data_IF_133972256382
#
_entry.id   IF_133972256382
#
_cell.length_a   1.000
_cell.length_b   1.000
_cell.length_c   1.000
_cell.angle_alpha   90.00
_cell.angle_beta   90.00
_cell.angle_gamma   90.00
#
_symmetry.space_group_name_H-M   'P 1'
#
loop_
_entity.id
_entity.type
_entity.pdbx_description
1 polymer ?
#
# COMPACT_ATOMS: atom_id res chain seq x y z
N UNK A 1 -35.51 -4.96 -3.51
CA UNK A 1 -34.98 -4.71 -2.02
C UNK A 1 -34.17 -3.89 -1.51
N UNK A 2 -34.44 -3.32 0.13
CA UNK A 2 -33.64 -2.11 0.45
C UNK A 2 -32.40 -3.10 1.07
N UNK A 3 -31.24 -2.30 0.26
CA UNK A 3 -30.04 -2.46 1.29
C UNK A 3 -30.19 -2.33 2.56
N UNK A 4 -29.52 -3.17 3.37
CA UNK A 4 -29.45 -3.47 4.56
C UNK A 4 -28.49 -2.08 5.28
N UNK A 5 -27.64 -1.73 4.73
CA UNK A 5 -27.08 -0.12 4.63
C UNK A 5 -27.94 0.64 3.80
N UNK A 6 -28.45 1.91 4.92
CA UNK A 6 -28.82 2.69 4.05
C UNK A 6 -27.91 3.81 2.99
N UNK A 7 -27.00 3.90 3.71
CA UNK A 7 -25.83 4.73 2.46
C UNK A 7 -25.04 3.51 1.54
N UNK A 8 -25.48 2.36 1.52
CA UNK A 8 -25.25 1.87 0.94
C UNK A 8 -23.48 0.99 1.06
N UNK A 9 -23.15 -0.14 0.76
CA UNK A 9 -21.80 -0.32 0.97
C UNK A 9 -20.59 0.72 0.72
N UNK A 10 -19.87 0.59 1.54
CA UNK A 10 -18.68 1.46 1.74
C UNK A 10 -17.52 1.52 0.41
N UNK A 11 -17.48 2.47 -0.32
CA UNK A 11 -16.72 2.56 -1.73
C UNK A 11 -15.49 2.23 -1.05
N UNK A 12 -14.82 1.63 -1.75
CA UNK A 12 -13.11 1.51 -1.79
C UNK A 12 -12.58 2.05 -3.58
N UNK A 13 -11.68 3.15 -3.60
CA UNK A 13 -11.15 3.64 -4.87
C UNK A 13 -9.84 3.23 -4.76
N UNK A 14 -9.05 2.50 -5.44
CA UNK A 14 -7.47 2.50 -5.53
C UNK A 14 -6.76 3.01 -6.59
N UNK A 15 -5.69 3.08 -6.51
CA UNK A 15 -4.81 3.71 -7.89
C UNK A 15 -3.73 4.65 -7.34
N UNK A 16 -2.35 5.60 -7.71
CA UNK A 16 -1.78 6.41 -7.81
C UNK A 16 -1.70 7.42 -8.63
N UNK A 17 -2.11 7.77 -9.63
CA UNK A 17 -2.19 8.69 -10.73
C UNK A 17 -3.34 9.68 -9.77
N UNK A 18 -2.73 11.44 -10.13
CA UNK A 18 -3.44 12.15 -9.13
C UNK A 18 -4.96 12.34 -9.71
N UNK A 19 -5.57 12.21 -10.91
CA UNK A 19 -6.90 11.94 -11.45
C UNK A 19 -7.80 11.11 -10.97
N UNK A 20 -7.23 9.71 -10.69
CA UNK A 20 -7.80 9.27 -9.56
C UNK A 20 -7.81 9.22 -8.54
N UNK A 21 -6.72 9.54 -7.57
CA UNK A 21 -6.92 9.69 -6.70
C UNK A 21 -7.88 11.41 -6.25
N UNK A 22 -7.97 12.09 -7.47
CA UNK A 22 -9.35 13.32 -6.53
C UNK A 22 -10.64 12.73 -6.72
N UNK A 23 -10.63 11.51 -7.57
CA UNK A 23 -12.08 10.67 -7.67
C UNK A 23 -12.25 10.31 -6.73
N UNK A 24 -10.81 9.42 -6.05
CA UNK A 24 -11.16 8.93 -4.87
C UNK A 24 -11.79 9.77 -3.60
N UNK A 25 -10.95 11.11 -3.58
CA UNK A 25 -10.76 11.94 -2.29
C UNK A 25 -12.39 12.83 -2.70
N UNK A 26 -13.44 12.64 -3.62
CA UNK A 26 -14.33 12.90 -3.86
C UNK A 26 -15.36 11.98 -3.69
N UNK A 27 -15.36 10.49 -3.27
CA UNK A 27 -16.14 9.55 -3.10
C UNK A 27 -16.62 8.54 -3.09
N UNK A 28 -14.86 8.04 -2.26
CA UNK A 28 -14.55 6.78 -1.44
C UNK A 28 -14.32 7.03 -0.09
N UNK A 29 -14.94 5.71 1.09
CA UNK A 29 -14.56 6.01 1.89
C UNK A 29 -13.35 5.22 2.29
N UNK A 30 -12.47 4.98 1.85
CA UNK A 30 -11.54 3.91 1.43
C UNK A 30 -10.60 4.43 0.42
N UNK A 31 -9.50 4.91 0.39
CA UNK A 31 -9.12 5.39 -0.72
C UNK A 31 -7.64 4.42 -0.59
N UNK A 32 -7.31 3.55 -1.87
CA UNK A 32 -5.85 2.44 -1.51
C UNK A 32 -5.25 2.99 -2.73
N UNK A 33 -3.96 3.04 -1.91
CA UNK A 33 -2.49 3.28 -2.81
C UNK A 33 -2.18 1.42 -3.77
N UNK A 34 -1.82 2.22 -4.94
CA UNK A 34 -1.12 0.57 -5.40
C UNK A 34 0.14 0.64 -5.00
N UNK A 35 1.04 1.40 -4.77
CA UNK A 35 2.48 1.15 -5.02
C UNK A 35 3.33 1.22 -6.21
N UNK A 36 2.74 1.51 -7.18
CA UNK A 36 3.59 1.63 -8.39
C UNK A 36 3.40 2.47 -9.48
N UNK A 37 3.72 3.20 -9.86
CA UNK A 37 3.97 4.72 -10.90
C UNK A 37 4.10 3.89 -12.11
N UNK A 38 3.22 4.53 -13.19
CA UNK A 38 3.61 4.63 -14.43
C UNK A 38 5.06 5.34 -14.51
N UNK A 39 5.99 4.65 -15.71
CA UNK A 39 7.19 5.03 -15.88
C UNK A 39 6.80 6.32 -16.99
N UNK A 40 7.52 7.65 -17.06
CA UNK A 40 6.80 8.38 -17.99
C UNK A 40 7.31 8.75 -19.43
N UNK A 41 7.77 7.26 -19.74
CA UNK A 41 8.10 6.95 -21.19
C UNK A 41 7.23 6.22 -21.48
N UNK A 42 5.97 5.57 -21.10
CA UNK A 42 5.25 4.47 -21.07
C UNK A 42 5.59 3.13 -20.63
N UNK A 43 6.84 3.07 -20.12
CA UNK A 43 7.39 2.02 -20.11
C UNK A 43 6.38 1.18 -18.72
N UNK A 44 7.27 -0.13 -18.40
CA UNK A 44 6.25 -0.96 -17.20
C UNK A 44 6.07 0.11 -15.70
N UNK A 45 5.17 -0.14 -14.96
CA UNK A 45 5.10 0.18 -13.30
C UNK A 45 6.17 0.07 -12.62
N UNK A 46 6.58 0.77 -12.27
CA UNK A 46 7.90 0.57 -11.09
C UNK A 46 6.87 1.00 -9.88
N UNK A 47 7.80 0.19 -8.97
CA UNK A 47 7.43 0.62 -7.41
C UNK A 47 7.67 1.69 -7.19
N UNK A 48 7.05 2.29 -6.14
CA UNK A 48 7.63 3.21 -5.46
C UNK A 48 8.08 3.12 -4.33
N UNK A 49 8.75 3.67 -3.25
CA UNK A 49 9.56 3.85 -2.41
C UNK A 49 8.72 4.84 -1.58
N UNK A 50 8.99 4.65 -0.06
CA UNK A 50 8.43 5.30 0.87
C UNK A 50 8.06 7.17 0.70
N UNK A 51 8.96 7.98 0.37
CA UNK A 51 9.08 8.97 0.13
C UNK A 51 7.43 9.31 -1.31
N UNK A 52 7.98 8.77 -2.71
CA UNK A 52 6.23 8.81 -3.27
C UNK A 52 5.43 8.59 -2.63
N UNK A 53 5.46 7.43 -1.39
CA UNK A 53 4.12 6.76 -0.74
C UNK A 53 3.89 8.06 0.14
N UNK A 54 4.70 8.78 0.48
CA UNK A 54 4.10 10.16 1.45
C UNK A 54 3.85 11.19 1.00
N UNK A 55 4.33 11.37 -0.65
CA UNK A 55 3.76 12.47 -1.49
C UNK A 55 2.46 12.03 -1.94
N UNK A 56 1.66 11.19 -1.79
CA UNK A 56 0.21 10.56 -2.44
C UNK A 56 0.09 10.70 -1.25
N UNK A 57 0.19 10.56 0.05
CA UNK A 57 -0.99 10.32 1.07
C UNK A 57 -1.10 11.74 1.58
N UNK A 58 0.02 12.95 1.01
CA UNK A 58 0.03 14.26 1.23
C UNK A 58 -1.14 15.08 0.24
N UNK A 59 -0.66 14.08 -0.93
CA UNK A 59 -1.56 14.72 -2.05
C UNK A 59 -3.36 14.18 -1.52
N UNK A 60 -3.78 13.29 -1.39
CA UNK A 60 -4.70 12.60 -1.17
C UNK A 60 -5.77 13.50 0.11
N UNK A 61 -4.67 13.70 1.25
CA UNK A 61 -5.17 14.27 2.79
C UNK A 61 -5.58 15.91 2.56
N UNK A 62 -4.37 16.46 1.52
CA UNK A 62 -5.13 18.13 0.84
C UNK A 62 -6.37 17.71 0.01
N UNK A 63 -6.56 16.95 -0.06
CA UNK A 63 -8.07 16.42 -1.64
C UNK A 63 -9.28 16.49 -0.50
N UNK A 64 -9.01 15.58 0.67
CA UNK A 64 -9.69 15.42 1.29
C UNK A 64 -10.46 16.47 2.11
N UNK A 65 -9.57 17.35 3.05
CA UNK A 65 -9.39 18.63 3.50
C UNK A 65 -10.34 17.71 4.79
N UNK A 66 -11.52 18.29 5.49
CA UNK A 66 -12.07 18.18 6.50
C UNK A 66 -12.72 16.56 6.50
N UNK A 67 -12.75 15.53 5.15
CA UNK A 67 -13.18 14.33 4.84
C UNK A 67 -11.94 13.55 5.53
N UNK A 68 -10.75 13.84 5.80
CA UNK A 68 -9.92 12.97 6.37
C UNK A 68 -9.60 12.15 7.30
N UNK A 69 -11.10 12.93 7.81
CA UNK A 69 -10.99 11.97 9.40
C UNK A 69 -12.26 10.97 9.18
N UNK A 70 -12.94 10.87 8.19
CA UNK A 70 -13.74 9.92 7.54
C UNK A 70 -13.70 9.27 6.66
N UNK A 71 -12.53 8.97 6.10
CA UNK A 71 -11.64 8.12 4.87
C UNK A 71 -10.12 7.22 5.52
N UNK A 72 -10.81 6.06 5.30
CA UNK A 72 -9.51 4.93 5.84
C UNK A 72 -8.41 4.80 4.64
N UNK A 73 -6.94 5.16 5.12
CA UNK A 73 -6.07 4.90 3.53
C UNK A 73 -6.03 3.29 3.69
N UNK A 74 -5.65 2.74 2.58
CA UNK A 74 -5.51 1.44 2.62
C UNK A 74 -4.21 1.17 1.47
N UNK A 75 -3.21 0.57 1.96
CA UNK A 75 -2.49 0.08 0.85
C UNK A 75 -1.89 -1.05 0.66
N UNK A 76 -2.28 -1.68 -0.86
CA UNK A 76 -2.19 -2.54 -1.83
C UNK A 76 -0.27 -3.20 -1.24
N UNK A 77 -0.38 -4.31 -0.47
CA UNK A 77 1.05 -5.08 -0.68
C UNK A 77 1.07 -5.96 -1.77
N UNK A 78 2.21 -5.71 -2.32
CA UNK A 78 2.35 -6.70 -3.87
C UNK A 78 3.07 -8.51 -3.64
N UNK A 79 3.73 -8.57 -2.80
CA UNK A 79 4.13 -9.70 -2.09
C UNK A 79 4.52 -9.47 -0.70
N UNK A 80 4.20 -10.57 -0.07
CA UNK A 80 4.98 -11.52 1.13
C UNK A 80 6.24 -12.28 0.63
N UNK A 81 7.22 -12.33 1.26
CA UNK A 81 8.33 -13.28 1.91
C UNK A 81 8.60 -13.15 3.29
N UNK A 82 9.12 -14.55 3.80
CA UNK A 82 10.14 -15.09 5.02
C UNK A 82 11.35 -14.16 5.09
N UNK A 83 11.84 -14.78 6.21
CA UNK A 83 13.23 -14.19 6.37
C UNK A 83 14.13 -15.03 5.61
N UNK A 84 14.99 -14.07 5.87
CA UNK A 84 16.73 -15.00 5.13
C UNK A 84 16.70 -15.29 3.55
N UNK A 85 16.72 -16.19 2.93
CA UNK A 85 17.04 -16.33 1.94
C UNK A 85 15.87 -15.91 0.84
N UNK A 86 14.55 -16.17 1.35
CA UNK A 86 13.08 -15.78 0.80
C UNK A 86 13.49 -14.42 0.66
N UNK A 87 13.33 -13.58 1.67
CA UNK A 87 13.55 -12.26 1.90
C UNK A 87 14.68 -11.45 0.50
N UNK A 88 15.94 -12.21 0.57
CA UNK A 88 16.73 -11.81 -0.29
C UNK A 88 16.36 -12.18 -1.89
N UNK A 89 15.55 -12.91 -2.13
CA UNK A 89 15.42 -13.40 -3.34
C UNK A 89 14.31 -12.11 -3.75
N UNK A 90 12.82 -11.97 -3.22
CA UNK A 90 12.68 -10.88 -3.26
C UNK A 90 12.90 -9.66 -3.58
N UNK A 91 13.42 -9.18 -2.72
CA UNK A 91 14.33 -7.62 -3.53
C UNK A 91 15.21 -7.76 -4.59
N UNK A 92 15.75 -8.93 -4.71
CA UNK A 92 16.87 -9.00 -6.17
C UNK A 92 15.90 -9.30 -7.52
N UNK A 93 14.64 -10.12 -7.35
CA UNK A 93 13.47 -9.80 -7.84
C UNK A 93 12.73 -8.56 -8.61
N UNK A 94 12.47 -8.11 -7.60
CA UNK A 94 11.79 -6.54 -7.66
C UNK A 94 12.69 -5.59 -7.85
N UNK A 95 14.18 -5.67 -7.55
CA UNK A 95 14.94 -4.30 -7.86
C UNK A 95 14.76 -3.63 -9.20
N UNK A 96 14.85 -4.56 -10.65
CA UNK A 96 14.75 -4.10 -11.61
C UNK A 96 13.48 -3.21 -11.90
N UNK A 97 12.17 -3.26 -11.31
CA UNK A 97 11.38 -3.08 -11.65
C UNK A 97 11.13 -1.58 -10.15
N UNK A 98 11.57 -1.40 -9.51
CA UNK A 98 11.50 -0.36 -8.69
C UNK A 98 12.35 1.04 -9.08
N UNK A 99 11.38 2.34 -8.61
CA UNK A 99 11.83 3.64 -8.52
C UNK A 99 13.17 3.66 -8.48
N UNK A 100 14.29 4.32 -8.71
CA UNK A 100 15.59 4.57 -8.47
C UNK A 100 16.31 4.02 -7.19
N UNK A 101 15.43 5.11 -6.42
CA UNK A 101 15.90 5.78 -5.15
C UNK A 101 15.50 4.42 -4.02
N UNK A 102 14.01 3.65 -4.38
CA UNK A 102 13.75 2.64 -3.83
C UNK A 102 14.60 1.30 -4.34
N UNK A 103 15.04 1.44 -5.19
CA UNK A 103 16.40 0.08 -5.59
C UNK A 103 17.21 0.23 -4.61
N UNK A 104 17.99 1.03 -4.36
CA UNK A 104 19.14 1.52 -3.07
C UNK A 104 18.89 0.65 -2.29
N UNK A 105 17.58 0.95 -1.46
CA UNK A 105 17.38 0.25 -0.02
C UNK A 105 15.89 -0.30 -0.45
N UNK A 106 16.13 -1.28 -1.01
CA UNK A 106 14.62 -2.28 -1.73
C UNK A 106 13.24 -2.66 -0.33
N UNK A 107 14.11 -2.44 0.81
CA UNK A 107 13.59 -2.68 2.12
C UNK A 107 12.63 -1.73 2.83
N UNK A 108 12.72 -0.61 1.83
CA UNK A 108 11.65 0.69 2.02
C UNK A 108 10.57 0.69 0.95
N UNK A 109 10.41 -0.20 -0.10
CA UNK A 109 9.09 -0.35 -0.57
C UNK A 109 8.64 -0.72 -0.04
N UNK A 110 7.13 0.44 0.14
CA UNK A 110 5.77 -0.23 1.32
C UNK A 110 5.22 -1.41 0.69
N UNK A 111 5.44 -1.70 -0.51
CA UNK A 111 4.41 -2.97 -0.79
C UNK A 111 5.07 -3.78 -1.03
N UNK A 112 6.16 -4.17 -0.64
CA UNK A 112 7.12 -5.29 -0.37
C UNK A 112 6.82 -5.72 0.76
N UNK A 113 6.74 -6.57 1.65
CA UNK A 113 6.68 -6.84 2.81
C UNK A 113 7.69 -8.32 3.38
N UNK A 114 8.43 -8.18 3.62
CA UNK A 114 9.65 -9.40 4.10
C UNK A 114 10.52 -9.42 5.59
N UNK A 115 10.69 -10.41 6.01
CA UNK A 115 11.24 -11.00 7.23
C UNK A 115 10.48 -11.57 8.42
N UNK A 116 10.92 -11.98 9.55
CA UNK A 116 10.11 -13.09 10.09
C UNK A 116 8.39 -12.28 10.06
N UNK A 117 7.91 -13.13 10.89
CA UNK A 117 6.39 -12.33 11.03
C UNK A 117 6.15 -11.14 11.94
N UNK A 118 7.09 -11.24 13.20
CA UNK A 118 7.26 -10.32 14.04
C UNK A 118 7.57 -8.77 13.33
N UNK A 119 8.97 -9.17 12.56
CA UNK A 119 9.54 -7.64 11.98
C UNK A 119 8.51 -7.29 10.79
N UNK A 120 8.09 -7.97 10.16
CA UNK A 120 6.19 -8.01 9.61
C UNK A 120 5.75 -6.90 9.85
N UNK A 121 5.02 -7.71 10.85
CA UNK A 121 3.86 -6.93 11.64
C UNK A 121 4.60 -5.14 11.97
N UNK A 122 5.74 -5.22 12.89
CA UNK A 122 6.12 -3.91 13.14
C UNK A 122 6.54 -3.26 11.78
N UNK A 123 6.61 -3.62 10.77
CA UNK A 123 6.77 -3.08 9.18
C UNK A 123 5.35 -2.12 9.00
N UNK A 124 4.24 -3.13 9.17
CA UNK A 124 2.45 -2.59 8.95
C UNK A 124 2.85 -1.48 10.26
N UNK A 125 3.04 -1.60 11.54
CA UNK A 125 2.36 -0.70 12.61
C UNK A 125 3.11 0.96 12.14
N UNK A 126 4.59 0.93 11.54
CA UNK A 126 5.17 1.80 11.20
C UNK A 126 4.72 2.35 9.91
N UNK A 127 4.32 1.99 8.79
CA UNK A 127 3.19 2.48 7.71
C UNK A 127 2.26 3.01 8.65
N UNK A 128 1.47 2.31 9.27
CA UNK A 128 0.64 3.09 10.02
C UNK A 128 0.47 4.50 10.81
N UNK A 129 1.68 4.32 11.74
CA UNK A 129 1.87 5.27 12.19
C UNK A 129 2.61 6.48 11.42
N UNK A 130 3.20 6.26 10.00
CA UNK A 130 3.90 7.10 9.39
C UNK A 130 3.04 7.53 8.36
N UNK A 131 2.02 6.87 7.42
CA UNK A 131 1.12 7.55 6.69
C UNK A 131 0.16 7.20 6.82
N UNK A 132 -0.62 6.60 8.17
CA UNK A 132 -2.10 6.45 8.73
C UNK A 132 -3.09 5.57 7.63
N UNK A 133 -2.05 4.73 7.30
CA UNK A 133 -2.81 3.63 6.92
C UNK A 133 -2.71 2.33 7.57
N UNK A 134 -4.30 2.21 7.60
CA UNK A 134 -5.29 1.36 8.25
C UNK A 134 -5.22 -0.45 8.16
N UNK A 135 -5.66 0.07 7.23
CA UNK A 135 -6.03 -1.04 5.82
C UNK A 135 -4.80 -1.73 5.15
N UNK A 136 -4.82 -3.14 5.05
CA UNK A 136 -4.04 -3.09 4.06
C UNK A 136 -4.95 -4.57 3.58
N UNK A 137 -4.70 -4.93 2.27
CA UNK A 137 -5.06 -5.50 1.49
C UNK A 137 -3.54 -6.71 0.62
N UNK A 138 -3.85 -7.95 0.59
CA UNK A 138 -2.40 -8.75 0.34
C UNK A 138 -3.56 -9.30 -1.21
N UNK A 139 -2.57 -9.83 -1.66
CA UNK A 139 -2.86 -10.88 -3.08
C UNK A 139 -2.65 -11.87 -2.55
N UNK A 140 -3.84 -12.77 -3.48
CA UNK A 140 -3.69 -14.24 -3.07
C UNK A 140 -2.41 -14.71 -2.79
N UNK A 141 -1.86 -15.02 -3.58
CA UNK A 141 -0.36 -15.56 -3.76
C UNK A 141 0.29 -15.41 -2.71
N UNK A 142 -0.49 -14.19 -1.60
CA UNK A 142 0.99 -13.94 -0.75
C UNK A 142 0.06 -13.95 0.58
N UNK A 143 -1.68 -14.91 0.59
CA UNK A 143 -2.40 -15.17 1.90
C UNK A 143 -1.42 -16.15 3.04
N UNK A 144 -1.04 -17.06 2.32
CA UNK A 144 -0.34 -17.99 3.49
C UNK A 144 1.24 -17.57 3.88
N UNK A 145 1.73 -17.01 3.47
CA UNK A 145 2.99 -16.04 4.03
C UNK A 145 2.57 -15.13 4.84
N UNK A 146 1.26 -14.21 4.61
CA UNK A 146 0.94 -13.10 5.54
C UNK A 146 0.00 -13.83 6.63
N UNK A 147 -0.44 -14.86 6.51
CA UNK A 147 -1.57 -15.45 7.49
C UNK A 147 -0.50 -15.42 9.51
N UNK A 148 0.96 -15.93 9.64
CA UNK A 148 1.60 -15.37 10.47
C UNK A 148 1.68 -14.19 11.36
N UNK A 149 1.71 -13.77 9.87
CA UNK A 149 1.68 -11.96 10.47
C UNK A 149 0.80 -11.26 11.07
N UNK A 150 -0.37 -11.52 10.50
CA UNK A 150 -1.63 -11.28 10.94
C UNK A 150 -1.81 -11.39 12.24
N UNK A 151 -1.69 -12.37 12.51
CA UNK A 151 -1.87 -12.96 14.55
C UNK A 151 -0.88 -12.11 15.09
N UNK A 152 0.30 -11.49 14.74
CA UNK A 152 0.95 -10.13 15.20
C UNK A 152 0.69 -8.83 15.16
N UNK A 153 0.37 -8.65 14.17
CA UNK A 153 -0.36 -6.99 13.70
C UNK A 153 -1.92 -6.84 14.61
N UNK A 154 -2.49 -7.65 15.12
CA UNK A 154 -3.48 -6.95 16.35
C UNK A 154 -3.08 -6.86 17.98
#
# INVERSE_FOLDING_TARGET
SRSPQPAGPPLLIAGWGDRLLRVAAAHARIIGFTGAAAARDGGPLLLAGERQLGERVDFVRGALGERASEVELNLLIQRVAGDGAAATELFETYRPAMVAEAAVDPRSVPTLLAGSPEAAAERLHELRERFGISYFTVLEDSMEAFAPILARAR
#
